data_IF_644495814404
#
_entry.id   IF_644495814404
#
_cell.length_a   1.000
_cell.length_b   1.000
_cell.length_c   1.000
_cell.angle_alpha   90.00
_cell.angle_beta   90.00
_cell.angle_gamma   90.00
#
_symmetry.space_group_name_H-M   'P 1'
#
loop_
_entity.id
_entity.type
_entity.pdbx_description
1 polymer ?
#
# COMPACT_ATOMS: atom_id res chain seq x y z
N UNK A 1 -11.41 3.44 -40.41
CA UNK A 1 -11.87 3.82 -42.17
C UNK A 1 -10.99 3.80 -43.29
N UNK A 2 -11.16 2.90 -44.12
CA UNK A 2 -10.97 2.88 -45.47
C UNK A 2 -11.56 1.69 -46.00
N UNK A 3 -12.63 0.95 -46.39
CA UNK A 3 -13.00 0.20 -46.83
C UNK A 3 -12.39 0.05 -48.72
N UNK A 4 -11.58 -1.24 -48.39
CA UNK A 4 -11.24 -1.85 -50.10
C UNK A 4 -12.48 -2.49 -50.53
N UNK A 5 -12.97 -1.51 -51.34
CA UNK A 5 -13.74 -2.96 -52.08
C UNK A 5 -13.48 -3.51 -53.02
N UNK A 6 -13.04 -4.83 -53.11
CA UNK A 6 -13.33 -5.63 -54.39
C UNK A 6 -14.33 -6.01 -55.25
N UNK A 7 -14.46 -5.64 -56.42
CA UNK A 7 -15.17 -5.45 -57.10
C UNK A 7 -14.98 -6.96 -57.77
N UNK A 8 -15.58 -7.61 -57.57
CA UNK A 8 -16.21 -8.57 -57.97
C UNK A 8 -16.78 -8.18 -59.43
N UNK A 9 -16.23 -8.57 -60.73
CA UNK A 9 -17.74 -8.30 -62.08
C UNK A 9 -17.88 -9.60 -62.37
N UNK A 10 -19.11 -9.78 -61.78
CA UNK A 10 -19.92 -11.17 -62.52
C UNK A 10 -20.30 -10.99 -64.16
N UNK A 11 -19.71 -11.26 -65.28
CA UNK A 11 -20.36 -11.23 -66.28
C UNK A 11 -21.16 -12.25 -66.83
N UNK A 12 -22.96 -12.13 -66.17
CA UNK A 12 -23.89 -13.39 -66.67
C UNK A 12 -24.55 -12.64 -67.45
N UNK A 13 -24.20 -13.78 -68.85
CA UNK A 13 -24.75 -13.48 -70.05
C UNK A 13 -26.29 -12.97 -70.64
N UNK A 14 -25.49 -12.43 -71.67
CA UNK A 14 -26.54 -12.50 -73.10
C UNK A 14 -26.00 -12.58 -74.21
N UNK A 15 -26.21 -14.01 -74.93
CA UNK A 15 -26.41 -13.83 -76.32
C UNK A 15 -27.24 -15.45 -76.41
N UNK A 16 -28.46 -15.05 -76.40
CA UNK A 16 -29.29 -16.64 -76.87
C UNK A 16 -30.09 -16.06 -78.68
N UNK A 17 -29.50 -16.97 -79.39
CA UNK A 17 -30.08 -17.25 -80.61
C UNK A 17 -29.75 -16.30 -81.61
N UNK A 18 -28.57 -17.65 -82.80
CA UNK A 18 -28.88 -18.02 -83.82
C UNK A 18 -27.86 -18.76 -84.52
N UNK A 19 -27.79 -19.50 -85.30
CA UNK A 19 -27.35 -20.56 -85.77
C UNK A 19 -26.60 -21.88 -85.12
N UNK A 20 -27.13 -23.16 -85.86
CA UNK A 20 -25.80 -24.23 -85.95
C UNK A 20 -25.17 -23.98 -86.70
N UNK A 21 -23.78 -23.63 -86.28
CA UNK A 21 -22.73 -23.59 -87.18
C UNK A 21 -21.61 -24.52 -86.34
N UNK A 22 -20.63 -25.71 -86.66
CA UNK A 22 -19.57 -26.21 -86.36
C UNK A 22 -18.89 -25.35 -85.09
N UNK A 23 -18.47 -25.98 -84.19
CA UNK A 23 -18.12 -24.88 -83.31
C UNK A 23 -16.56 -25.20 -83.86
N UNK A 24 -15.49 -24.15 -83.73
CA UNK A 24 -14.59 -23.86 -84.39
C UNK A 24 -13.49 -24.75 -83.60
N UNK A 25 -12.53 -25.51 -83.75
CA UNK A 25 -11.57 -26.41 -82.71
C UNK A 25 -10.79 -25.65 -81.94
N UNK A 26 -10.41 -24.05 -82.46
CA UNK A 26 -9.92 -23.43 -81.65
C UNK A 26 -10.52 -22.65 -80.70
N UNK A 27 -12.20 -22.60 -80.47
CA UNK A 27 -12.78 -21.82 -79.84
C UNK A 27 -13.25 -22.71 -78.38
N UNK A 28 -12.94 -24.04 -78.41
CA UNK A 28 -13.34 -25.30 -77.71
C UNK A 28 -11.53 -25.70 -77.08
N UNK A 29 -10.69 -24.98 -78.09
CA UNK A 29 -9.25 -25.11 -77.07
C UNK A 29 -9.33 -23.75 -76.38
N UNK A 30 -10.01 -22.60 -76.82
CA UNK A 30 -9.97 -21.74 -75.67
C UNK A 30 -10.49 -21.47 -74.21
N UNK A 31 -12.40 -22.29 -74.54
CA UNK A 31 -13.13 -22.22 -73.67
C UNK A 31 -12.25 -23.69 -72.29
N UNK A 32 -11.05 -24.37 -72.83
CA UNK A 32 -10.22 -25.64 -72.10
C UNK A 32 -9.31 -25.00 -71.52
N UNK A 33 -8.70 -24.02 -72.11
CA UNK A 33 -8.00 -23.21 -71.58
C UNK A 33 -8.30 -22.10 -70.45
N UNK A 34 -9.15 -21.62 -70.54
CA UNK A 34 -10.22 -20.44 -69.47
C UNK A 34 -10.54 -21.35 -68.67
N UNK A 35 -11.16 -22.80 -68.65
CA UNK A 35 -11.72 -23.57 -67.72
C UNK A 35 -10.44 -24.42 -66.97
N UNK A 36 -9.08 -24.29 -67.52
CA UNK A 36 -8.16 -24.61 -66.73
C UNK A 36 -7.40 -23.67 -65.97
N UNK A 37 -7.78 -22.56 -66.34
CA UNK A 37 -6.95 -21.25 -65.86
C UNK A 37 -8.14 -20.65 -64.53
N UNK A 38 -9.57 -20.76 -64.53
CA UNK A 38 -10.15 -20.61 -63.56
C UNK A 38 -9.75 -21.49 -62.48
N UNK A 39 -9.45 -23.21 -62.79
CA UNK A 39 -9.24 -24.31 -61.54
C UNK A 39 -7.57 -23.58 -61.25
N UNK A 40 -7.01 -22.82 -61.66
CA UNK A 40 -5.43 -22.94 -61.13
C UNK A 40 -5.60 -21.50 -60.46
N UNK A 41 -6.92 -20.55 -60.88
CA UNK A 41 -7.11 -19.34 -59.82
C UNK A 41 -7.23 -19.46 -58.45
N UNK A 42 -8.62 -20.69 -58.47
CA UNK A 42 -9.46 -21.41 -57.35
C UNK A 42 -8.46 -22.15 -56.46
N UNK A 43 -7.11 -22.94 -57.07
CA UNK A 43 -6.10 -23.70 -56.43
C UNK A 43 -5.23 -22.61 -55.72
N UNK A 44 -5.07 -21.63 -56.36
CA UNK A 44 -4.01 -20.91 -55.99
C UNK A 44 -4.86 -19.45 -54.57
N UNK A 45 -6.38 -19.51 -54.68
CA UNK A 45 -6.94 -18.69 -53.93
C UNK A 45 -7.36 -19.95 -52.90
N UNK A 46 -7.38 -21.18 -52.92
CA UNK A 46 -7.19 -21.92 -51.79
C UNK A 46 -5.87 -22.41 -50.90
N UNK A 47 -4.75 -21.89 -51.48
CA UNK A 47 -3.61 -22.23 -51.21
C UNK A 47 -3.15 -20.72 -50.38
N UNK A 48 -4.04 -19.93 -50.86
CA UNK A 48 -3.18 -18.37 -50.25
C UNK A 48 -4.87 -18.41 -49.07
N UNK A 49 -5.77 -18.93 -48.76
CA UNK A 49 -6.63 -18.87 -47.47
C UNK A 49 -6.13 -19.97 -46.97
N UNK A 50 -5.59 -21.13 -46.74
CA UNK A 50 -4.81 -21.43 -45.67
C UNK A 50 -3.58 -21.28 -45.32
N UNK A 51 -2.77 -20.80 -45.81
CA UNK A 51 -1.29 -20.04 -45.52
C UNK A 51 -1.95 -18.45 -45.02
N UNK A 52 -3.19 -17.61 -45.02
CA UNK A 52 -3.20 -16.14 -44.39
C UNK A 52 -4.19 -17.27 -43.12
N UNK A 53 -4.55 -18.34 -42.97
CA UNK A 53 -5.46 -19.32 -41.39
C UNK A 53 -4.24 -19.66 -40.91
N UNK A 54 -3.09 -20.02 -41.46
CA UNK A 54 -2.03 -20.76 -40.60
C UNK A 54 -1.04 -19.83 -40.03
N UNK A 55 -1.42 -18.11 -41.15
CA UNK A 55 -0.42 -17.11 -40.30
C UNK A 55 -1.09 -16.64 -38.60
N UNK A 56 -2.27 -16.56 -39.42
CA UNK A 56 -3.29 -16.07 -38.04
C UNK A 56 -3.25 -17.09 -36.73
N UNK A 57 -3.12 -18.58 -37.49
CA UNK A 57 -3.03 -18.78 -36.18
C UNK A 57 -1.61 -19.24 -35.33
N UNK A 58 -0.46 -19.06 -36.44
CA UNK A 58 0.74 -18.51 -35.46
C UNK A 58 0.83 -17.28 -34.97
N UNK A 59 -0.01 -16.58 -35.67
CA UNK A 59 -0.11 -15.33 -34.95
C UNK A 59 -0.93 -15.07 -33.37
N UNK A 60 -1.98 -15.87 -33.31
CA UNK A 60 -2.86 -16.21 -31.93
C UNK A 60 -2.32 -16.88 -31.50
N UNK A 61 -1.50 -17.92 -31.44
CA UNK A 61 -0.39 -19.16 -30.41
C UNK A 61 0.51 -17.72 -30.05
N UNK A 62 1.14 -16.69 -30.96
CA UNK A 62 2.18 -15.92 -30.44
C UNK A 62 1.81 -14.90 -29.73
N UNK A 63 0.37 -14.35 -29.54
CA UNK A 63 0.12 -13.78 -28.75
C UNK A 63 0.70 -13.64 -26.94
N UNK A 64 2.12 -13.21 -26.96
CA UNK A 64 2.38 -13.20 -25.81
C UNK A 64 1.79 -12.42 -24.37
N UNK A 65 1.50 -13.37 -23.78
CA UNK A 65 0.32 -12.92 -22.38
C UNK A 65 1.46 -12.00 -21.53
N UNK A 66 0.83 -10.85 -21.60
CA UNK A 66 1.39 -9.90 -20.57
C UNK A 66 0.23 -9.08 -19.40
N UNK A 67 0.81 -9.44 -18.07
CA UNK A 67 0.26 -8.73 -17.29
C UNK A 67 0.61 -8.03 -16.78
N UNK A 68 0.31 -6.54 -16.90
CA UNK A 68 0.82 -5.10 -16.41
C UNK A 68 -0.31 -5.07 -15.27
N UNK A 69 0.54 -4.90 -14.13
CA UNK A 69 0.05 -4.60 -13.05
C UNK A 69 0.43 -2.65 -12.81
N UNK A 70 -0.84 -2.53 -12.51
CA UNK A 70 -1.45 -0.78 -11.99
C UNK A 70 -1.62 0.01 -11.64
N UNK A 71 -0.84 1.10 -10.58
CA UNK A 71 -1.16 1.78 -9.45
C UNK A 71 -2.68 2.70 -9.86
N UNK A 72 -3.48 2.54 -9.33
CA UNK A 72 -4.82 2.57 -9.28
C UNK A 72 -5.30 4.11 -9.34
N UNK A 73 -4.03 5.05 -8.53
CA UNK A 73 -4.44 6.70 -8.35
C UNK A 73 -3.63 7.14 -9.43
N UNK A 74 -2.10 6.41 -9.97
CA UNK A 74 -1.83 7.44 -10.80
C UNK A 74 -2.02 6.75 -11.77
N UNK A 75 -2.24 5.79 -12.09
CA UNK A 75 -2.48 5.06 -13.32
C UNK A 75 -1.15 4.63 -14.60
N UNK A 76 0.10 4.48 -13.39
CA UNK A 76 1.40 4.54 -13.61
C UNK A 76 1.16 2.90 -13.98
N UNK A 77 1.92 2.03 -14.75
CA UNK A 77 2.56 0.93 -14.91
C UNK A 77 3.45 0.13 -14.19
N UNK A 78 3.44 -0.30 -12.70
CA UNK A 78 3.74 -0.66 -11.74
C UNK A 78 5.43 -2.03 -12.36
N UNK A 79 4.87 -2.61 -12.50
CA UNK A 79 5.70 -4.22 -13.34
C UNK A 79 4.80 -4.48 -14.58
N UNK A 80 5.28 -5.08 -15.34
CA UNK A 80 4.83 -6.08 -16.52
C UNK A 80 5.21 -7.16 -16.78
N UNK A 81 4.38 -8.04 -16.43
CA UNK A 81 4.76 -9.51 -16.28
C UNK A 81 4.33 -10.56 -17.22
N UNK A 82 5.40 -11.16 -17.29
CA UNK A 82 5.63 -12.06 -18.84
C UNK A 82 5.06 -13.60 -17.75
N UNK A 83 3.77 -14.20 -17.56
CA UNK A 83 3.81 -15.10 -17.11
C UNK A 83 4.26 -16.58 -17.47
N UNK A 84 4.25 -16.67 -19.05
CA UNK A 84 5.15 -18.20 -19.44
C UNK A 84 6.69 -17.74 -19.21
N UNK A 85 7.33 -17.07 -19.80
CA UNK A 85 8.25 -16.51 -18.92
C UNK A 85 9.04 -17.00 -17.46
N UNK A 86 7.80 -16.37 -16.75
CA UNK A 86 8.34 -16.93 -15.35
C UNK A 86 7.86 -18.40 -15.03
N UNK A 87 7.70 -19.31 -15.47
CA UNK A 87 6.82 -20.13 -15.46
C UNK A 87 5.32 -20.59 -14.97
N UNK A 88 4.75 -19.89 -15.41
CA UNK A 88 2.85 -20.10 -15.16
C UNK A 88 2.48 -21.15 -16.04
N UNK A 89 2.06 -21.97 -15.76
CA UNK A 89 1.57 -23.37 -16.89
C UNK A 89 2.37 -24.93 -16.86
N UNK A 90 3.68 -24.25 -16.73
CA UNK A 90 4.75 -25.15 -16.28
C UNK A 90 5.17 -25.37 -14.97
N UNK A 91 5.42 -24.51 -13.95
CA UNK A 91 6.06 -24.70 -12.72
C UNK A 91 5.14 -23.47 -11.68
N UNK A 92 3.80 -24.03 -11.45
CA UNK A 92 2.77 -22.71 -11.16
C UNK A 92 3.17 -22.72 -9.77
N UNK A 93 3.90 -23.46 -9.16
CA UNK A 93 4.78 -23.33 -7.46
C UNK A 93 5.32 -22.32 -7.43
N UNK A 94 6.69 -22.42 -8.05
CA UNK A 94 7.74 -21.33 -9.07
C UNK A 94 7.24 -19.93 -9.01
N UNK A 95 6.40 -20.16 -10.06
CA UNK A 95 5.67 -18.78 -10.50
C UNK A 95 4.83 -17.84 -9.51
N UNK A 96 4.01 -18.80 -8.62
CA UNK A 96 3.55 -18.13 -7.35
C UNK A 96 4.61 -17.48 -6.53
N UNK A 97 5.49 -18.22 -5.70
CA UNK A 97 6.54 -18.34 -5.24
C UNK A 97 7.44 -17.03 -5.53
N UNK A 98 7.65 -16.56 -6.92
CA UNK A 98 7.96 -15.24 -7.40
C UNK A 98 7.06 -14.40 -7.24
N UNK A 99 5.75 -14.51 -7.47
CA UNK A 99 4.85 -13.27 -7.87
C UNK A 99 5.09 -12.75 -5.99
N UNK A 100 4.60 -13.81 -5.08
CA UNK A 100 4.47 -13.84 -3.75
C UNK A 100 5.50 -12.76 -3.01
N UNK A 101 7.29 -13.26 -3.42
CA UNK A 101 8.18 -12.59 -3.07
C UNK A 101 8.41 -10.78 -3.66
N UNK A 102 7.96 -10.92 -4.73
CA UNK A 102 7.85 -9.70 -5.57
C UNK A 102 6.39 -8.44 -5.21
N UNK A 103 5.36 -9.09 -4.51
CA UNK A 103 4.76 -8.79 -3.91
C UNK A 103 4.51 -8.27 -2.62
N UNK A 104 5.41 -8.92 -1.73
CA UNK A 104 6.15 -8.61 -0.57
C UNK A 104 7.09 -7.60 -0.32
N UNK A 105 8.15 -7.38 -1.68
CA UNK A 105 8.65 -6.13 -1.33
C UNK A 105 8.04 -5.08 -2.20
N UNK A 106 6.84 -5.19 -2.98
CA UNK A 106 6.68 -4.19 -3.42
C UNK A 106 5.42 -3.53 -2.38
N UNK A 107 5.02 -4.00 -1.23
CA UNK A 107 4.49 -4.06 0.15
C UNK A 107 5.32 -3.09 0.93
N UNK A 108 6.22 -4.39 1.33
CA UNK A 108 7.21 -3.22 2.34
C UNK A 108 8.60 -2.02 2.23
N UNK A 109 8.76 -2.48 0.81
CA UNK A 109 9.59 -1.81 0.29
C UNK A 109 11.06 -2.56 0.59
N UNK A 110 12.41 -2.06 -0.33
CA UNK A 110 13.51 -2.43 -0.14
C UNK A 110 14.61 -1.29 0.10
N UNK A 111 15.63 -1.69 0.16
CA UNK A 111 16.67 -0.88 0.48
C UNK A 111 16.55 0.84 -0.49
N UNK A 112 16.16 0.46 -1.40
CA UNK A 112 15.96 1.67 -2.81
C UNK A 112 14.92 2.03 -2.94
N UNK A 113 13.87 1.25 -2.43
CA UNK A 113 12.36 1.39 -2.97
C UNK A 113 11.23 1.64 -1.69
N UNK A 114 11.03 2.69 -1.50
CA UNK A 114 9.33 2.92 -0.13
C UNK A 114 8.69 1.86 -0.96
N UNK A 115 8.16 0.96 -0.06
CA UNK A 115 6.73 0.44 -0.30
C UNK A 115 5.33 0.95 -0.18
N UNK A 116 4.30 0.61 -0.62
CA UNK A 116 3.17 0.98 -0.78
C UNK A 116 2.17 0.90 0.90
N UNK A 117 2.96 0.24 1.87
CA UNK A 117 2.33 0.13 2.93
C UNK A 117 2.73 1.06 3.73
N UNK A 118 2.20 2.03 4.42
CA UNK A 118 2.58 3.53 4.98
C UNK A 118 1.30 3.32 6.32
N UNK A 119 2.30 3.81 7.38
CA UNK A 119 2.20 4.26 9.02
C UNK A 119 0.77 5.04 9.05
N UNK A 120 0.28 4.94 10.02
CA UNK A 120 -0.63 6.07 10.09
C UNK A 120 0.35 6.99 11.15
N UNK A 121 0.23 8.63 10.73
CA UNK A 121 0.60 9.52 11.09
C UNK A 121 -0.86 10.50 11.92
N UNK A 122 -1.35 10.02 13.02
CA UNK A 122 -2.79 10.60 13.15
C UNK A 122 -2.85 12.07 12.97
N UNK A 123 -4.13 12.64 13.22
CA UNK A 123 -4.33 13.87 12.97
C UNK A 123 -4.18 14.86 14.38
N UNK A 124 -3.69 15.98 14.58
CA UNK A 124 -3.92 16.56 15.79
C UNK A 124 -3.85 17.99 15.77
N UNK A 125 -4.45 18.56 16.80
CA UNK A 125 -4.96 19.63 17.17
C UNK A 125 -4.13 20.71 17.34
N UNK A 126 -3.57 21.72 16.15
CA UNK A 126 -2.82 22.50 16.22
C UNK A 126 -3.01 23.56 17.37
N UNK A 127 -1.94 24.73 17.17
CA UNK A 127 -1.95 25.89 18.22
C UNK A 127 -3.03 26.68 18.46
N UNK A 128 -3.99 26.72 17.47
CA UNK A 128 -5.39 27.63 16.97
C UNK A 128 -6.56 26.66 17.37
N UNK A 129 -5.96 25.90 17.86
CA UNK A 129 -7.66 24.70 17.78
C UNK A 129 -7.99 24.28 16.66
N UNK A 130 -7.07 24.37 15.80
CA UNK A 130 -7.32 23.81 13.75
C UNK A 130 -6.98 22.28 14.04
N UNK A 131 -7.72 21.56 12.81
CA UNK A 131 -7.45 20.21 12.50
C UNK A 131 -6.22 20.40 11.87
N UNK A 132 -4.93 19.55 12.27
CA UNK A 132 -3.59 19.39 11.39
C UNK A 132 -3.80 17.54 10.69
N UNK A 133 -4.17 18.00 9.65
CA UNK A 133 -4.03 16.56 9.18
C UNK A 133 -2.68 15.83 9.24
N UNK A 134 -2.72 14.56 9.32
CA UNK A 134 -1.72 13.64 9.35
C UNK A 134 -1.91 12.85 8.25
N UNK A 135 -1.05 11.34 8.42
CA UNK A 135 -1.44 10.68 6.89
C UNK A 135 -2.20 9.50 7.34
N UNK A 136 -2.73 8.86 6.50
CA UNK A 136 -3.78 7.77 6.51
C UNK A 136 -2.57 6.73 6.42
N UNK A 137 -3.38 5.46 7.18
CA UNK A 137 -2.54 4.32 6.70
C UNK A 137 -3.14 3.62 5.47
N UNK A 138 -2.26 3.11 4.95
CA UNK A 138 -2.38 2.48 3.34
C UNK A 138 -1.29 0.88 3.71
N UNK A 139 -2.59 -0.06 2.88
CA UNK A 139 -1.61 -1.60 2.72
C UNK A 139 -2.18 -1.69 1.79
N UNK A 140 -0.78 -2.73 0.86
CA UNK A 140 -1.04 -3.46 -0.19
C UNK A 140 -1.51 -4.45 0.31
N UNK A 141 -2.71 -4.93 0.13
CA UNK A 141 -2.87 -6.32 -0.13
C UNK A 141 -2.68 -7.53 -0.75
N UNK A 142 -1.32 -8.23 -0.03
CA UNK A 142 -0.72 -9.13 -0.67
C UNK A 142 -1.31 -10.13 -1.47
N UNK A 143 -2.19 -10.71 -0.40
CA UNK A 143 -2.84 -11.89 -0.88
C UNK A 143 -3.78 -11.92 -2.17
N UNK A 144 -4.56 -11.14 -2.00
CA UNK A 144 -5.40 -10.19 -3.27
C UNK A 144 -4.50 -9.81 -4.24
N UNK A 145 -3.54 -9.18 -4.46
CA UNK A 145 -2.73 -8.95 -5.44
C UNK A 145 -2.21 -10.62 -5.74
N UNK A 146 -1.32 -11.40 -5.27
CA UNK A 146 -1.35 -12.70 -5.62
C UNK A 146 -2.33 -13.32 -6.51
N UNK A 147 -3.42 -13.11 -5.78
CA UNK A 147 -4.33 -13.62 -6.60
C UNK A 147 -4.91 -13.17 -7.71
N UNK A 148 -5.13 -11.72 -8.25
CA UNK A 148 -5.25 -10.99 -8.79
C UNK A 148 -4.22 -11.54 -10.67
N UNK A 149 -3.17 -11.47 -9.41
CA UNK A 149 -2.15 -11.73 -10.76
C UNK A 149 -2.33 -13.14 -11.70
N UNK A 150 -2.46 -14.22 -10.44
CA UNK A 150 -2.69 -15.40 -11.14
C UNK A 150 -4.09 -15.83 -11.84
N UNK A 151 -4.60 -15.22 -11.76
CA UNK A 151 -5.82 -15.33 -12.63
C UNK A 151 -5.84 -14.24 -13.62
N UNK A 152 -5.21 -13.39 -13.83
CA UNK A 152 -4.73 -12.25 -15.23
C UNK A 152 -3.81 -13.09 -15.80
N UNK A 153 -3.22 -13.94 -15.46
CA UNK A 153 -1.99 -14.83 -16.24
C UNK A 153 -2.45 -15.77 -16.97
N UNK A 154 -4.25 -15.80 -17.16
CA UNK A 154 -5.07 -17.11 -17.89
C UNK A 154 -5.47 -16.32 -19.29
N UNK A 155 -5.22 -15.00 -19.34
CA UNK A 155 -5.37 -14.10 -20.49
C UNK A 155 -5.29 -12.48 -20.58
N UNK A 156 -3.97 -12.58 -20.14
CA UNK A 156 -3.05 -11.44 -19.87
C UNK A 156 -3.85 -9.56 -19.74
N UNK A 157 -4.78 -9.84 -18.31
CA UNK A 157 -5.69 -9.01 -18.32
C UNK A 157 -4.29 -7.91 -17.33
N UNK A 158 -5.44 -6.76 -17.13
CA UNK A 158 -4.35 -5.36 -16.43
C UNK A 158 -4.72 -6.06 -14.63
N UNK A 159 -3.99 -5.40 -13.80
CA UNK A 159 -4.27 -5.80 -12.50
C UNK A 159 -3.92 -4.12 -11.72
N UNK A 160 -4.95 -4.04 -11.13
CA UNK A 160 -4.67 -2.73 -10.27
C UNK A 160 -4.72 -3.38 -8.54
N UNK A 161 -3.39 -2.31 -8.45
CA UNK A 161 -2.97 -2.73 -7.21
C UNK A 161 -3.72 -2.42 -5.82
N UNK A 162 -4.70 -3.88 -5.02
CA UNK A 162 -5.26 -3.43 -3.89
C UNK A 162 -5.29 -2.36 -2.60
N UNK A 163 -5.35 -1.57 -2.78
CA UNK A 163 -4.72 -0.49 -1.39
C UNK A 163 -6.06 -0.02 -0.96
N UNK A 164 -5.69 -0.54 0.49
CA UNK A 164 -6.59 -0.11 1.53
C UNK A 164 -6.11 1.06 1.73
N UNK A 165 -7.09 2.08 2.39
CA UNK A 165 -6.87 3.58 2.59
C UNK A 165 -7.52 3.46 4.07
N UNK A 166 -6.94 4.02 5.32
CA UNK A 166 -7.35 3.78 6.59
C UNK A 166 -6.92 4.89 7.12
N UNK A 167 -8.23 6.05 6.79
CA UNK A 167 -8.53 7.28 7.64
C UNK A 167 -8.74 7.22 9.22
N UNK A 168 -8.17 8.97 9.93
CA UNK A 168 -8.49 8.66 11.26
C UNK A 168 -9.66 8.40 11.40
N UNK A 169 -10.32 7.32 12.49
CA UNK A 169 -11.60 6.80 12.47
C UNK A 169 -11.88 8.16 13.84
N UNK A 170 -12.35 9.31 13.46
CA UNK A 170 -13.51 10.29 14.25
C UNK A 170 -14.07 10.93 13.22
N UNK A 171 -15.18 11.74 13.62
CA UNK A 171 -15.43 12.70 13.31
C UNK A 171 -15.07 14.37 12.80
N UNK A 172 -14.68 15.11 12.31
CA UNK A 172 -13.52 16.25 12.41
C UNK A 172 -14.68 16.78 13.60
N UNK A 173 -16.18 16.93 13.57
CA UNK A 173 -16.82 18.25 14.69
C UNK A 173 -16.05 17.58 15.96
N UNK A 174 -16.12 16.00 16.30
CA UNK A 174 -15.67 16.11 17.40
C UNK A 174 -14.92 16.44 18.22
N UNK A 175 -13.51 16.81 17.28
CA UNK A 175 -12.17 17.28 17.97
C UNK A 175 -11.91 18.31 18.80
N UNK A 176 -13.13 19.22 18.80
CA UNK A 176 -13.08 20.71 19.41
C UNK A 176 -14.07 20.28 20.72
N UNK A 177 -14.39 18.66 20.92
CA UNK A 177 -14.80 18.68 22.40
C UNK A 177 -13.60 17.28 22.75
N UNK A 178 -12.96 17.06 22.27
CA UNK A 178 -12.10 15.73 23.21
C UNK A 178 -11.09 16.18 23.98
N UNK A 179 -11.05 17.19 24.21
CA UNK A 179 -10.04 18.04 25.70
C UNK A 179 -10.95 18.21 26.83
N UNK A 180 -12.56 17.93 26.51
CA UNK A 180 -13.32 17.97 27.89
C UNK A 180 -13.25 17.35 29.31
N UNK A 181 -12.81 15.85 29.10
CA UNK A 181 -12.54 15.05 30.20
C UNK A 181 -11.35 14.17 30.12
N UNK A 182 -10.88 13.86 31.17
CA UNK A 182 -9.70 13.82 31.39
C UNK A 182 -10.07 12.06 31.91
N UNK A 183 -9.88 10.86 30.72
CA UNK A 183 -10.19 9.39 31.15
C UNK A 183 -9.14 8.13 32.18
N UNK A 184 -8.42 8.91 31.56
CA UNK A 184 -6.91 8.20 31.99
C UNK A 184 -5.78 9.14 31.88
N UNK A 185 -4.84 9.51 33.04
CA UNK A 185 -3.25 9.78 33.20
C UNK A 185 -2.62 8.94 34.08
N UNK A 186 -0.99 9.45 33.39
CA UNK A 186 -0.07 9.11 34.09
C UNK A 186 1.04 10.17 34.32
N UNK A 187 1.97 10.26 35.43
CA UNK A 187 2.89 10.75 35.54
C UNK A 187 4.55 10.44 36.15
N UNK A 188 5.46 10.88 35.50
CA UNK A 188 6.61 10.42 35.77
C UNK A 188 7.42 11.78 35.80
N UNK A 189 8.96 11.16 36.46
CA UNK A 189 9.64 12.60 37.36
C UNK A 189 10.83 12.70 36.71
N UNK A 190 11.26 13.46 36.29
CA UNK A 190 12.74 13.65 36.37
C UNK A 190 13.52 14.92 36.56
N UNK A 191 14.77 15.25 36.81
CA UNK A 191 15.89 15.93 37.08
C UNK A 191 15.94 17.08 36.25
N UNK A 192 14.60 18.27 36.77
CA UNK A 192 15.17 19.45 35.35
C UNK A 192 16.24 19.79 35.88
N UNK A 193 17.21 19.83 36.87
CA UNK A 193 18.72 20.03 36.73
C UNK A 193 19.86 19.79 35.15
N UNK A 194 19.24 18.13 34.77
CA UNK A 194 19.76 17.88 33.70
C UNK A 194 19.57 18.39 32.41
N UNK A 195 19.97 19.64 31.92
CA UNK A 195 19.60 20.28 30.77
C UNK A 195 19.01 19.59 29.51
N UNK A 196 20.06 18.67 29.07
CA UNK A 196 19.82 17.92 28.27
C UNK A 196 19.00 16.96 28.06
N UNK A 197 18.43 16.35 29.25
CA UNK A 197 17.81 15.45 29.57
C UNK A 197 16.45 16.47 29.28
N UNK A 198 16.15 17.46 30.46
CA UNK A 198 14.97 18.00 30.07
C UNK A 198 14.46 18.45 28.44
N UNK A 199 15.41 18.31 28.04
CA UNK A 199 14.96 19.25 26.51
C UNK A 199 14.69 17.90 25.79
N UNK A 200 15.23 16.93 25.94
CA UNK A 200 14.66 15.88 25.43
C UNK A 200 13.59 15.18 25.14
N UNK A 201 13.12 15.52 26.82
CA UNK A 201 11.88 14.87 26.89
C UNK A 201 10.75 16.15 26.40
N UNK A 202 11.20 17.33 26.41
CA UNK A 202 10.14 18.17 26.15
C UNK A 202 10.02 18.13 24.62
N UNK A 203 10.90 17.53 23.60
CA UNK A 203 10.64 17.90 22.31
C UNK A 203 10.18 16.67 22.08
N UNK A 204 10.29 15.16 22.91
CA UNK A 204 9.63 13.97 22.34
C UNK A 204 7.84 14.11 23.43
N UNK A 205 7.69 15.12 24.34
CA UNK A 205 6.33 14.81 24.72
C UNK A 205 5.79 16.14 23.74
N UNK A 206 5.83 17.16 23.51
CA UNK A 206 5.62 17.95 22.27
C UNK A 206 5.53 17.36 20.96
N UNK A 207 5.85 16.43 20.63
CA UNK A 207 5.54 15.61 19.50
C UNK A 207 4.13 14.77 19.54
N UNK A 208 4.17 13.83 20.99
CA UNK A 208 2.75 13.34 21.26
C UNK A 208 2.07 13.94 21.56
N UNK A 209 1.85 15.49 21.81
CA UNK A 209 0.96 16.55 22.25
C UNK A 209 -0.24 16.92 20.95
N UNK A 210 -1.30 16.83 21.53
CA UNK A 210 -2.44 17.11 20.84
C UNK A 210 -3.04 16.10 19.42
N UNK A 211 -2.55 14.90 19.77
CA UNK A 211 -2.88 13.87 19.00
C UNK A 211 -4.17 13.76 18.98
N UNK A 212 -4.97 13.30 18.00
CA UNK A 212 -6.34 12.80 17.94
C UNK A 212 -5.96 11.30 17.47
N UNK A 213 -6.83 10.24 18.17
CA UNK A 213 -6.19 9.00 17.94
C UNK A 213 -8.05 8.47 17.98
N UNK A 214 -8.03 8.30 16.48
CA UNK A 214 -10.15 7.57 16.37
C UNK A 214 -9.61 6.35 16.55
N UNK A 215 -11.12 6.10 16.72
CA UNK A 215 -11.61 4.30 16.87
C UNK A 215 -10.88 3.73 16.10
N UNK A 216 -10.00 2.36 16.26
CA UNK A 216 -8.94 1.62 15.50
C UNK A 216 -7.69 2.52 15.03
N UNK A 217 -7.70 3.77 15.10
CA UNK A 217 -6.50 4.21 14.78
C UNK A 217 -5.06 3.70 15.19
N UNK A 218 -3.83 3.54 14.73
CA UNK A 218 -2.86 2.51 15.09
C UNK A 218 -1.65 3.94 15.63
N UNK A 219 -1.37 4.23 16.70
CA UNK A 219 -0.51 5.12 17.07
C UNK A 219 0.76 4.24 17.08
N UNK A 220 2.01 4.94 16.50
CA UNK A 220 3.36 4.54 16.17
C UNK A 220 4.61 5.79 17.18
N UNK A 221 5.00 5.32 18.42
CA UNK A 221 5.83 6.45 18.76
C UNK A 221 7.28 6.57 18.36
N UNK A 222 7.59 6.18 17.69
CA UNK A 222 8.69 6.43 16.60
C UNK A 222 8.34 6.90 14.98
N UNK A 223 7.13 6.43 14.57
CA UNK A 223 6.33 7.67 13.68
C UNK A 223 6.26 8.94 14.35
N UNK A 224 5.51 9.19 14.90
CA UNK A 224 4.96 10.75 15.79
C UNK A 224 6.00 11.36 16.22
N UNK A 225 6.97 10.77 16.88
CA UNK A 225 8.46 11.36 17.61
C UNK A 225 9.52 11.99 16.23
N UNK A 226 9.83 10.60 15.49
CA UNK A 226 11.15 10.81 14.41
C UNK A 226 12.18 10.67 14.87
N UNK A 227 12.99 10.90 14.33
CA UNK A 227 14.59 10.54 14.48
C UNK A 227 15.38 11.41 16.19
N UNK A 228 15.53 11.09 16.75
CA UNK A 228 16.50 11.17 18.20
C UNK A 228 17.76 11.67 17.74
N UNK A 229 18.38 12.55 17.02
CA UNK A 229 19.34 13.36 16.56
C UNK A 229 19.60 14.75 16.74
N UNK A 230 20.96 15.62 16.94
CA UNK A 230 20.81 16.80 17.27
C UNK A 230 20.23 17.79 16.08
N UNK A 231 20.30 17.28 14.96
CA UNK A 231 19.49 17.63 13.85
C UNK A 231 18.02 18.46 13.98
N UNK A 232 17.48 17.20 15.01
CA UNK A 232 16.06 17.67 15.42
C UNK A 232 15.95 18.58 17.14
N UNK A 233 17.27 18.39 17.15
CA UNK A 233 17.47 19.30 18.46
C UNK A 233 17.54 18.96 19.46
N UNK A 234 17.72 17.34 19.56
CA UNK A 234 18.08 16.49 20.50
C UNK A 234 19.15 16.55 21.60
N UNK A 235 19.42 16.81 22.27
CA UNK A 235 20.76 17.21 22.92
C UNK A 235 21.47 15.70 23.68
N UNK A 236 23.14 15.58 24.23
CA UNK A 236 23.03 14.38 24.82
C UNK A 236 22.67 14.82 26.06
N UNK A 237 22.34 13.17 26.81
CA UNK A 237 22.11 13.12 28.05
C UNK A 237 22.40 11.68 28.64
N UNK A 238 22.57 11.19 29.86
CA UNK A 238 22.79 9.51 30.16
C UNK A 238 21.34 8.89 29.20
N UNK A 239 21.42 7.76 29.14
CA UNK A 239 20.66 7.44 28.26
C UNK A 239 20.96 5.70 28.56
N UNK A 240 20.73 4.55 28.41
CA UNK A 240 20.45 3.37 29.09
C UNK A 240 20.91 2.22 27.55
N UNK A 241 22.09 2.03 27.28
CA UNK A 241 22.49 1.34 26.39
C UNK A 241 23.06 -0.20 26.29
N UNK A 242 22.63 -0.87 26.23
CA UNK A 242 23.09 -2.71 26.19
C UNK A 242 23.41 -2.65 28.04
N UNK A 243 22.40 -2.26 28.41
CA UNK A 243 22.50 -2.56 29.80
C UNK A 243 23.47 -1.63 30.90
N UNK A 244 23.97 -0.62 30.25
CA UNK A 244 24.99 0.34 30.82
C UNK A 244 24.31 1.88 30.62
N UNK A 245 24.77 2.76 31.45
CA UNK A 245 24.28 3.94 31.79
C UNK A 245 25.73 4.72 30.64
N UNK A 246 25.41 5.16 29.81
CA UNK A 246 26.26 6.10 28.32
C UNK A 246 25.88 7.46 28.25
N UNK A 247 26.38 8.50 27.97
CA UNK A 247 26.31 9.24 27.40
C UNK A 247 25.65 9.55 25.87
N UNK A 248 24.78 9.99 25.45
CA UNK A 248 23.63 9.23 23.90
C UNK A 248 22.79 10.77 23.63
N UNK A 249 22.65 10.72 22.54
CA UNK A 249 21.89 11.89 21.52
C UNK A 249 20.94 11.24 22.23
N UNK A 250 19.23 12.01 22.98
CA UNK A 250 18.31 11.57 22.70
C UNK A 250 17.93 10.59 24.64
N UNK A 251 18.91 10.96 25.50
CA UNK A 251 18.43 10.62 26.71
C UNK A 251 17.47 10.89 27.07
N UNK A 252 16.44 10.44 27.90
CA UNK A 252 14.96 11.11 28.25
C UNK A 252 13.77 10.07 27.34
N UNK A 253 14.27 9.91 25.90
CA UNK A 253 12.93 9.90 25.19
C UNK A 253 11.91 8.73 25.85
N UNK A 254 12.18 7.33 26.33
CA UNK A 254 12.02 6.32 26.93
C UNK A 254 11.07 6.54 28.16
N UNK A 255 11.30 7.86 28.47
CA UNK A 255 10.54 7.72 29.64
C UNK A 255 9.09 8.69 29.42
N UNK A 256 9.16 9.65 28.01
CA UNK A 256 7.92 9.96 27.61
C UNK A 256 7.40 8.66 26.89
N UNK A 257 7.63 7.67 26.30
CA UNK A 257 7.09 6.14 25.86
C UNK A 257 6.36 5.95 26.91
N UNK A 258 7.35 5.84 27.63
CA UNK A 258 6.74 4.69 28.95
C UNK A 258 5.61 5.70 29.83
N UNK A 259 5.47 6.75 30.13
CA UNK A 259 4.47 7.59 30.46
C UNK A 259 3.35 7.74 29.53
N UNK A 260 3.12 7.78 28.44
CA UNK A 260 2.46 7.38 27.66
C UNK A 260 2.07 5.80 27.87
N UNK A 261 2.36 5.16 27.80
CA UNK A 261 2.20 3.44 27.84
C UNK A 261 1.48 3.46 29.25
N UNK A 262 1.75 4.00 30.01
CA UNK A 262 1.00 3.64 31.47
C UNK A 262 -0.21 4.75 31.50
N UNK A 263 -0.79 5.93 30.40
CA UNK A 263 -1.39 6.55 30.35
C UNK A 263 -2.57 5.71 29.95
N UNK A 264 -2.27 4.98 28.67
CA UNK A 264 -3.23 4.29 27.60
C UNK A 264 -3.19 2.97 28.07
N UNK A 265 -2.82 2.08 29.15
CA UNK A 265 -2.89 1.14 29.59
C UNK A 265 -4.16 1.05 30.40
N UNK A 266 -4.51 2.13 31.66
CA UNK A 266 -5.82 1.89 32.04
C UNK A 266 -7.21 1.85 30.94
N UNK A 267 -6.89 2.14 29.88
CA UNK A 267 -7.97 2.13 28.61
C UNK A 267 -7.91 0.71 27.96
N UNK A 268 -7.23 0.06 28.05
CA UNK A 268 -7.66 -1.35 28.00
C UNK A 268 -6.80 -1.79 26.19
N UNK A 269 -6.40 -0.76 25.94
CA UNK A 269 -5.62 -0.66 23.85
C UNK A 269 -5.23 -1.99 23.86
N UNK A 270 -5.40 -2.29 22.52
CA UNK A 270 -5.08 -3.12 21.66
C UNK A 270 -3.00 -3.10 21.73
N UNK A 271 -2.62 -3.59 21.95
CA UNK A 271 -0.79 -3.72 21.56
C UNK A 271 -0.20 -3.93 20.64
N UNK A 272 0.28 -3.51 19.74
CA UNK A 272 0.35 -4.05 18.34
C UNK A 272 2.35 -4.40 18.53
N UNK A 273 2.78 -3.69 20.03
CA UNK A 273 4.23 -3.80 19.49
C UNK A 273 4.67 -2.75 20.56
N UNK A 274 5.25 -3.83 21.62
CA UNK A 274 5.98 -3.21 23.46
C UNK A 274 6.53 -3.88 23.46
N UNK A 275 7.90 -3.39 24.18
CA UNK A 275 8.69 -3.97 24.75
C UNK A 275 9.20 -3.09 26.13
N UNK A 276 10.07 -3.88 27.42
CA UNK A 276 10.51 -3.21 28.24
C UNK A 276 11.88 -3.62 28.39
N UNK A 277 12.44 -2.64 29.11
CA UNK A 277 14.17 -2.40 29.51
C UNK A 277 14.44 -3.92 29.99
N UNK A 278 15.66 -4.73 29.79
CA UNK A 278 15.89 -5.71 30.16
C UNK A 278 16.52 -5.05 32.00
N UNK A 279 16.56 -3.72 31.95
CA UNK A 279 17.13 -2.98 33.29
C UNK A 279 16.27 -2.11 33.92
N UNK A 280 16.31 -1.85 35.01
CA UNK A 280 15.19 -0.79 35.72
C UNK A 280 15.42 0.62 35.51
N UNK A 281 14.59 0.97 34.82
CA UNK A 281 14.89 2.01 34.57
C UNK A 281 14.46 3.61 35.62
N UNK A 282 14.03 3.11 36.83
CA UNK A 282 14.27 4.06 37.87
C UNK A 282 12.68 5.28 38.16
N UNK A 283 12.52 5.64 36.86
CA UNK A 283 11.16 6.18 36.48
C UNK A 283 9.41 5.81 36.53
N UNK A 284 9.51 4.69 36.42
CA UNK A 284 8.47 3.69 36.58
C UNK A 284 8.37 2.55 37.40
N UNK A 285 7.86 1.73 37.71
CA UNK A 285 7.92 0.18 38.13
C UNK A 285 8.17 -0.92 37.17
N UNK A 286 9.04 -1.86 38.01
CA UNK A 286 9.26 -2.61 36.60
C UNK A 286 8.00 -3.34 35.80
N UNK A 287 7.90 -3.34 34.29
CA UNK A 287 7.56 -4.26 33.42
C UNK A 287 6.28 -2.84 33.51
N UNK A 288 6.69 -1.57 33.95
CA UNK A 288 5.52 -0.52 33.43
C UNK A 288 6.44 0.61 32.29
N UNK A 289 7.39 0.05 31.91
CA UNK A 289 7.93 0.95 30.69
C UNK A 289 7.69 0.29 29.11
N UNK A 290 8.36 1.57 28.36
CA UNK A 290 8.10 0.96 27.04
C UNK A 290 9.32 1.31 26.49
N UNK A 291 10.15 0.65 25.90
CA UNK A 291 11.55 1.10 25.58
C UNK A 291 11.16 1.44 23.77
N UNK A 292 12.03 2.35 23.35
CA UNK A 292 12.02 2.53 21.50
C UNK A 292 12.96 2.77 21.21
N UNK A 293 13.25 2.44 20.36
CA UNK A 293 14.29 3.09 19.26
C UNK A 293 14.06 3.32 18.04
N UNK A 294 14.72 4.83 17.53
CA UNK A 294 13.88 5.45 16.25
C UNK A 294 14.96 4.10 15.34
N UNK A 295 14.33 3.73 14.19
CA UNK A 295 14.81 2.42 13.14
C UNK A 295 14.62 1.08 13.32
N UNK A 296 14.14 1.00 15.01
CA UNK A 296 14.34 -0.26 15.46
C UNK A 296 12.73 -0.38 16.47
N UNK A 297 13.08 -0.76 17.87
CA UNK A 297 11.71 -1.21 18.48
C UNK A 297 10.99 -0.04 18.99
N UNK A 298 9.67 -0.53 19.02
CA UNK A 298 8.69 0.86 18.97
C UNK A 298 7.47 0.25 19.67
N UNK A 299 6.83 1.47 20.28
CA UNK A 299 5.87 1.32 21.24
C UNK A 299 4.19 1.95 20.44
N UNK A 300 3.53 0.71 19.59
CA UNK A 300 2.47 1.31 18.93
C UNK A 300 1.63 0.00 19.63
N UNK A 301 0.49 1.25 19.79
CA UNK A 301 -1.26 0.52 19.78
C UNK A 301 -2.25 0.71 19.53
N UNK A 302 -3.31 -0.03 19.37
CA UNK A 302 -4.56 0.58 18.53
C UNK A 302 -5.54 1.22 19.56
N UNK A 303 -6.34 2.18 18.90
CA UNK A 303 -7.69 2.67 19.90
C UNK A 303 -8.34 1.95 19.76
N UNK A 304 -8.53 0.90 20.59
CA UNK A 304 -9.55 -0.23 20.66
C UNK A 304 -11.07 0.03 21.93
N UNK A 305 -10.83 1.59 22.24
CA UNK A 305 -11.96 1.66 23.02
C UNK A 305 -13.28 2.16 22.61
N UNK A 306 -13.42 2.29 21.20
CA UNK A 306 -14.49 2.79 20.36
C UNK A 306 -14.73 3.82 20.44
N UNK A 307 -14.27 4.92 20.77
CA UNK A 307 -14.48 6.25 21.01
C UNK A 307 -12.87 7.32 20.77
N UNK A 308 -13.58 8.61 20.27
CA UNK A 308 -12.19 9.13 19.92
C UNK A 308 -11.10 9.77 21.00
N UNK A 309 -9.80 9.69 20.93
CA UNK A 309 -9.24 10.11 22.16
C UNK A 309 -8.31 11.56 21.66
N UNK A 310 -7.66 11.93 22.78
CA UNK A 310 -6.80 12.84 22.59
C UNK A 310 -5.35 12.89 23.69
N UNK A 311 -4.85 12.37 23.26
CA UNK A 311 -3.55 12.28 23.55
C UNK A 311 -2.80 14.27 23.74
N UNK A 312 -2.71 14.24 25.72
CA UNK A 312 -2.23 15.16 25.78
C UNK A 312 -1.18 15.10 26.58
N UNK A 313 0.32 15.79 26.18
CA UNK A 313 1.26 15.42 26.68
C UNK A 313 1.93 16.98 27.67
N UNK A 314 2.11 17.29 29.34
CA UNK A 314 2.18 18.32 29.72
C UNK A 314 3.64 17.99 30.49
N UNK A 315 4.37 19.22 30.27
CA UNK A 315 5.70 18.90 30.70
C UNK A 315 6.02 20.11 31.87
N UNK A 316 6.12 19.83 33.24
CA UNK A 316 6.18 20.73 34.52
C UNK A 316 7.09 20.22 35.17
N UNK A 317 7.85 21.65 35.72
CA UNK A 317 8.77 21.14 36.85
C UNK A 317 9.97 19.59 36.84
N UNK A 318 10.17 19.22 35.87
CA UNK A 318 10.27 18.22 36.81
C UNK A 318 9.69 17.12 36.89
N UNK A 319 8.71 17.31 36.29
CA UNK A 319 7.48 15.90 35.92
C UNK A 319 7.03 15.70 34.41
N UNK A 320 6.63 15.48 33.84
CA UNK A 320 5.72 14.70 32.75
C UNK A 320 4.61 14.03 33.11
N UNK A 321 3.83 14.26 32.34
CA UNK A 321 2.22 13.69 32.53
C UNK A 321 1.62 13.57 31.05
N UNK A 322 1.18 12.62 30.85
CA UNK A 322 0.15 12.44 29.92
C UNK A 322 -1.03 12.14 30.20
N UNK A 323 -1.97 13.14 29.83
CA UNK A 323 -3.54 12.52 30.32
C UNK A 323 -3.96 11.87 28.46
N UNK A 324 -5.49 11.05 28.38
CA UNK A 324 -6.00 10.37 27.37
C UNK A 324 -7.27 11.07 27.56
N UNK A 325 -7.57 12.19 27.10
CA UNK A 325 -9.36 12.66 26.70
C UNK A 325 -10.24 12.48 25.87
N UNK A 326 -10.91 12.85 26.00
CA UNK A 326 -12.41 12.93 25.44
C UNK A 326 -13.19 13.49 25.76
N UNK A 327 -14.55 13.48 24.68
CA UNK A 327 -15.65 14.29 25.16
C UNK A 327 -16.59 14.25 26.14
N UNK A 328 -17.21 14.70 26.88
CA UNK A 328 -18.18 14.56 27.98
C UNK A 328 -19.12 12.93 27.06
N UNK A 329 -19.90 13.48 26.02
CA UNK A 329 -20.56 12.61 25.35
C UNK A 329 -19.96 10.92 25.34
N UNK A 330 -18.93 11.19 25.06
CA UNK A 330 -17.64 10.01 24.51
C UNK A 330 -17.59 9.42 25.70
N UNK A 331 -17.13 9.94 27.18
CA UNK A 331 -16.94 9.45 28.04
C UNK A 331 -18.41 8.40 28.63
N UNK A 332 -19.31 8.68 28.05
CA UNK A 332 -20.49 7.83 28.54
C UNK A 332 -20.34 6.67 28.06
N UNK A 333 -19.71 6.32 27.04
CA UNK A 333 -19.81 5.33 26.08
C UNK A 333 -18.66 3.89 26.69
N UNK A 334 -17.89 4.82 27.27
CA UNK A 334 -16.93 3.71 28.27
C UNK A 334 -17.93 3.02 29.20
N UNK A 335 -18.04 1.84 28.59
CA UNK A 335 -18.34 0.88 30.00
C UNK A 335 -17.45 0.33 31.00
N UNK A 336 -17.75 0.78 32.10
CA UNK A 336 -16.99 0.56 33.87
C UNK A 336 -16.35 -0.86 33.22
#
# INVERSE_FOLDING_TARGET
MKKWTVSIIIVVSLIGLIGCSEKTSKEEELEKKIAELEKKVEEEQKEKEEALKRQIEIEEEEQVIMVDVVDPHTKKVIKTINPVEMGYGTDNEKYKAEIESWVTELARGSENRVGYDQRMIPDKIGMNGEIVKGKPRIILEESELVEKVMNASEKGEAVELPLYVFESGYRPEEAAYLSEVVIASYTTHFNSGVAGRSKNIELSAAAINNIILGTNDIFSFNTTVGPSDAAHGYQPAPEILNGKLVDGIGGGICQTSSTLFNAVDKLGVSYIEWHHHSLNVGYVPKGRDATVSYGGLDFRFENTTGIPLLIKAIVHEGSLTVEIRTSKENQTLLAH
#
